data_IF_605998664154
#
_entry.id   IF_605998664154
#
_cell.length_a   1.000
_cell.length_b   1.000
_cell.length_c   1.000
_cell.angle_alpha   90.00
_cell.angle_beta   90.00
_cell.angle_gamma   90.00
#
_symmetry.space_group_name_H-M   'P 1'
#
loop_
_entity.id
_entity.type
_entity.pdbx_description
1 polymer ?
#
# COMPACT_ATOMS: atom_id res chain seq x y z
N UNK A 1 17.10 22.62 12.83
CA UNK A 1 18.52 21.89 12.22
C UNK A 1 18.72 21.16 12.33
N UNK A 2 19.02 20.69 13.70
CA UNK A 2 19.88 19.10 14.16
C UNK A 2 18.77 18.17 13.84
N UNK A 3 17.95 18.39 13.78
CA UNK A 3 16.68 17.36 14.52
C UNK A 3 16.38 16.57 12.52
N UNK A 4 16.28 17.95 11.82
CA UNK A 4 15.86 17.50 10.63
C UNK A 4 17.29 16.83 10.09
N UNK A 5 18.34 17.36 10.37
CA UNK A 5 19.26 16.49 9.76
C UNK A 5 19.52 15.07 10.27
N UNK A 6 19.18 15.14 11.69
CA UNK A 6 18.83 13.25 11.99
C UNK A 6 18.01 12.54 11.34
N UNK A 7 17.01 12.98 10.76
CA UNK A 7 15.86 12.66 10.21
C UNK A 7 15.99 12.32 8.93
N UNK A 8 17.10 13.43 8.49
CA UNK A 8 17.78 12.70 6.87
C UNK A 8 18.70 11.74 6.95
N UNK A 9 19.22 11.99 8.18
CA UNK A 9 20.46 10.52 7.98
C UNK A 9 19.34 9.38 8.48
N UNK A 10 18.84 9.13 9.01
CA UNK A 10 17.91 8.08 9.51
C UNK A 10 16.68 7.56 8.23
N UNK A 11 16.57 8.58 7.27
CA UNK A 11 15.77 8.06 6.33
C UNK A 11 16.57 7.34 4.77
N UNK A 12 18.15 8.07 5.03
CA UNK A 12 19.21 7.70 4.31
C UNK A 12 19.61 5.75 4.53
N UNK A 13 19.80 5.74 6.11
CA UNK A 13 20.03 4.36 6.65
C UNK A 13 18.56 3.29 6.19
N UNK A 14 17.86 3.86 6.58
CA UNK A 14 16.33 2.94 6.66
C UNK A 14 16.30 3.12 4.65
N UNK A 15 16.38 3.58 3.80
CA UNK A 15 16.45 3.23 2.70
C UNK A 15 17.13 2.42 2.41
N UNK A 16 18.75 2.83 2.65
CA UNK A 16 20.08 1.68 2.61
C UNK A 16 19.70 -0.08 3.01
N UNK A 17 19.02 0.00 4.03
CA UNK A 17 18.43 -1.42 4.42
C UNK A 17 17.36 -1.99 3.41
N UNK A 18 16.28 -1.24 3.45
CA UNK A 18 15.11 -2.04 2.24
C UNK A 18 15.85 -2.08 1.10
N UNK A 19 16.78 -1.35 0.74
CA UNK A 19 17.19 -1.92 -0.74
C UNK A 19 18.00 -3.04 -0.83
N UNK A 20 18.59 -3.41 0.49
CA UNK A 20 19.32 -4.56 0.59
C UNK A 20 18.62 -5.86 1.23
N UNK A 21 17.29 -5.62 1.59
CA UNK A 21 16.07 -6.92 2.06
C UNK A 21 16.06 -7.53 1.17
N UNK A 22 16.90 -8.68 1.03
CA UNK A 22 16.12 -9.86 0.27
C UNK A 22 14.46 -10.15 0.13
N UNK A 23 14.22 -10.42 1.40
CA UNK A 23 12.89 -10.14 1.67
C UNK A 23 11.48 -9.39 0.57
N UNK A 24 12.42 -8.00 0.37
CA UNK A 24 11.69 -7.41 0.28
C UNK A 24 11.61 -7.42 -1.74
N UNK A 25 13.02 -7.71 -2.12
CA UNK A 25 13.08 -8.06 -3.37
C UNK A 25 12.49 -9.13 -4.38
N UNK A 26 12.31 -10.30 -2.99
CA UNK A 26 11.88 -11.63 -3.37
C UNK A 26 9.76 -11.01 -3.58
N UNK A 27 9.70 -10.47 -2.83
CA UNK A 27 8.25 -9.62 -3.06
C UNK A 27 8.14 -9.16 -4.01
N UNK A 28 9.05 -8.07 -4.77
CA UNK A 28 8.98 -7.35 -5.74
C UNK A 28 8.57 -8.12 -6.96
N UNK A 29 9.70 -9.66 -7.17
CA UNK A 29 9.72 -10.43 -7.99
C UNK A 29 8.28 -11.42 -8.22
N UNK A 30 7.47 -11.81 -6.47
CA UNK A 30 6.41 -11.90 -7.20
C UNK A 30 5.38 -11.66 -7.05
N UNK A 31 4.96 -10.26 -7.22
CA UNK A 31 4.21 -9.09 -7.23
C UNK A 31 4.22 -8.79 -8.65
N UNK A 32 5.34 -8.81 -9.08
CA UNK A 32 5.46 -8.85 -10.36
C UNK A 32 4.67 -9.72 -11.42
N UNK A 33 5.47 -10.76 -11.21
CA UNK A 33 4.88 -12.24 -11.39
C UNK A 33 3.18 -12.43 -11.44
N UNK A 34 2.77 -11.93 -9.86
CA UNK A 34 1.45 -11.90 -10.15
C UNK A 34 0.81 -11.01 -10.94
N UNK A 35 1.09 -9.63 -11.65
CA UNK A 35 0.27 -9.11 -12.41
C UNK A 35 0.69 -9.35 -13.75
N UNK A 36 1.68 -9.47 -14.34
CA UNK A 36 1.91 -10.40 -15.37
C UNK A 36 1.03 -11.73 -15.78
N UNK A 37 0.79 -12.68 -14.81
CA UNK A 37 0.28 -13.98 -14.73
C UNK A 37 -1.40 -13.47 -14.71
N UNK A 38 -1.86 -12.43 -13.76
CA UNK A 38 -3.61 -11.83 -13.92
C UNK A 38 -3.58 -10.79 -15.38
N UNK A 39 -3.02 -10.02 -15.93
CA UNK A 39 -3.01 -9.31 -16.69
C UNK A 39 -3.83 -9.59 -18.20
N UNK A 40 -4.18 -10.79 -18.40
CA UNK A 40 -4.87 -10.97 -19.38
C UNK A 40 -6.45 -11.01 -18.65
N UNK A 41 -7.03 -11.92 -17.75
CA UNK A 41 -8.25 -11.57 -17.18
C UNK A 41 -8.81 -10.41 -17.10
N UNK A 42 -7.57 -8.64 -17.23
CA UNK A 42 -8.62 -7.17 -17.33
C UNK A 42 -9.63 -7.32 -18.72
N UNK A 43 -8.66 -8.15 -19.57
CA UNK A 43 -9.41 -7.74 -21.19
C UNK A 43 -10.69 -7.97 -21.36
N UNK A 44 -11.36 -8.93 -20.29
CA UNK A 44 -12.92 -8.70 -20.56
C UNK A 44 -13.52 -8.16 -19.24
N UNK A 45 -12.82 -8.02 -18.16
CA UNK A 45 -13.43 -7.66 -16.74
C UNK A 45 -12.57 -6.32 -16.52
N UNK A 46 -12.51 -5.12 -17.02
CA UNK A 46 -12.15 -4.15 -16.35
C UNK A 46 -12.94 -3.61 -14.94
N UNK A 47 -14.04 -4.08 -14.91
CA UNK A 47 -14.31 -3.40 -13.35
C UNK A 47 -15.74 -3.90 -13.33
N UNK A 48 -15.05 -5.00 -12.38
CA UNK A 48 -16.58 -6.21 -11.68
C UNK A 48 -17.51 -6.96 -13.18
N UNK A 49 -18.69 -7.29 -12.37
CA UNK A 49 -19.42 -7.85 -13.10
C UNK A 49 -20.24 -7.35 -14.18
N UNK A 50 -19.81 -6.39 -15.03
CA UNK A 50 -20.39 -5.20 -16.06
C UNK A 50 -19.63 -5.97 -16.93
N UNK A 51 -19.58 -6.71 -17.71
CA UNK A 51 -18.36 -6.68 -19.21
C UNK A 51 -18.31 -5.52 -20.16
N UNK A 52 -17.11 -4.77 -19.55
CA UNK A 52 -16.29 -3.48 -20.65
C UNK A 52 -15.09 -4.70 -21.08
N UNK A 53 -14.84 -4.67 -22.12
CA UNK A 53 -14.03 -5.07 -23.25
C UNK A 53 -12.85 -3.75 -23.00
N UNK A 54 -11.70 -4.25 -22.29
CA UNK A 54 -10.43 -3.48 -23.09
C UNK A 54 -10.23 -2.86 -24.10
N UNK A 55 -10.41 -1.54 -24.33
CA UNK A 55 -9.99 -0.87 -25.46
C UNK A 55 -8.36 -0.58 -25.81
N UNK A 56 -8.19 -0.21 -24.38
CA UNK A 56 -6.76 0.42 -24.37
C UNK A 56 -5.88 -0.04 -22.93
N UNK A 57 -4.46 -0.10 -23.52
CA UNK A 57 -3.37 -0.40 -22.19
C UNK A 57 -3.86 0.46 -20.98
N UNK A 58 -5.00 1.83 -20.62
CA UNK A 58 -4.97 2.17 -19.69
C UNK A 58 -6.41 1.93 -18.64
N UNK A 59 -7.19 1.19 -19.26
CA UNK A 59 -8.61 0.34 -19.19
C UNK A 59 -7.77 -0.48 -18.13
N UNK A 60 -6.83 -1.36 -18.81
CA UNK A 60 -5.92 -2.84 -18.07
C UNK A 60 -5.39 -1.78 -16.88
N UNK A 61 -4.63 -1.13 -16.88
CA UNK A 61 -4.31 0.11 -15.57
C UNK A 61 -5.00 0.28 -14.68
N UNK A 62 -6.02 0.78 -15.19
CA UNK A 62 -6.96 1.05 -14.32
C UNK A 62 -7.84 -0.16 -13.65
N UNK A 63 -8.40 -0.89 -14.13
CA UNK A 63 -8.86 -1.94 -13.82
C UNK A 63 -7.96 -3.49 -12.74
N UNK A 64 -6.61 -3.23 -12.99
CA UNK A 64 -5.48 -3.57 -11.93
C UNK A 64 -5.13 -2.94 -10.75
N UNK A 65 -5.72 -1.85 -10.93
CA UNK A 65 -5.40 -0.49 -9.78
C UNK A 65 -6.86 -0.37 -8.79
N UNK A 66 -7.97 -0.49 -9.59
CA UNK A 66 -9.03 -1.14 -9.03
C UNK A 66 -9.34 -2.16 -8.52
N UNK A 67 -8.79 -3.21 -8.69
CA UNK A 67 -8.47 -4.87 -8.09
C UNK A 67 -7.44 -4.54 -6.92
N UNK A 68 -7.04 -4.08 -6.99
CA UNK A 68 -5.45 -3.89 -5.83
C UNK A 68 -6.02 -4.45 -4.44
N UNK A 69 -7.59 -4.76 -4.30
CA UNK A 69 -7.51 -4.89 -2.75
C UNK A 69 -7.13 -6.22 -2.13
N UNK A 70 -6.91 -7.39 -3.17
CA UNK A 70 -6.46 -8.61 -2.59
C UNK A 70 -5.31 -8.19 -2.70
N UNK A 71 -4.27 -7.98 -3.87
CA UNK A 71 -3.22 -7.68 -3.67
C UNK A 71 -2.37 -7.02 -2.39
N UNK A 72 -3.43 -5.90 -1.87
CA UNK A 72 -3.07 -5.08 -0.07
C UNK A 72 -2.86 -6.12 0.83
N UNK A 73 -3.47 -7.10 1.02
CA UNK A 73 -3.52 -8.64 1.78
C UNK A 73 -1.81 -8.74 2.13
N UNK A 74 -1.56 -9.25 0.46
CA UNK A 74 -0.34 -9.78 0.36
C UNK A 74 0.89 -8.54 0.67
N UNK A 75 0.36 -7.76 0.46
CA UNK A 75 1.56 -6.72 0.62
C UNK A 75 1.26 -6.13 2.29
N UNK A 76 0.32 -6.22 2.81
CA UNK A 76 0.64 -6.04 4.08
C UNK A 76 0.87 -7.11 4.95
N UNK A 77 0.77 -8.37 4.79
CA UNK A 77 1.57 -8.71 5.35
C UNK A 77 3.29 -9.15 5.19
N UNK A 78 3.77 -9.25 3.74
CA UNK A 78 4.95 -8.53 3.64
C UNK A 78 5.26 -7.37 4.69
N UNK A 79 4.58 -5.98 4.68
CA UNK A 79 4.78 -5.21 5.26
C UNK A 79 5.04 -5.27 7.04
N UNK A 80 4.23 -6.18 7.00
CA UNK A 80 3.97 -6.44 9.00
C UNK A 80 4.92 -7.35 9.25
N UNK A 81 5.88 -8.25 8.10
CA UNK A 81 7.16 -9.27 7.77
C UNK A 81 7.89 -8.34 8.34
N UNK A 82 8.41 -7.46 6.99
CA UNK A 82 9.71 -7.02 7.04
C UNK A 82 9.81 -5.66 8.84
N UNK A 83 8.84 -4.76 9.03
CA UNK A 83 8.45 -4.07 10.18
C UNK A 83 8.68 -5.31 11.53
N UNK A 84 8.08 -6.20 11.02
CA UNK A 84 7.55 -7.01 12.68
C UNK A 84 9.22 -7.20 12.80
N UNK A 85 9.95 -7.53 11.90
CA UNK A 85 11.90 -7.97 11.86
C UNK A 85 12.37 -6.87 12.91
N UNK A 86 12.26 -5.93 12.87
CA UNK A 86 12.96 -4.78 12.97
C UNK A 86 12.24 -4.88 15.18
N UNK A 87 11.36 -5.15 15.04
CA UNK A 87 10.58 -5.42 16.44
C UNK A 87 11.44 -6.56 17.08
N UNK A 88 11.64 -7.39 16.77
CA UNK A 88 11.99 -8.78 16.95
C UNK A 88 13.23 -8.70 17.04
N UNK A 89 14.16 -7.94 16.05
CA UNK A 89 15.22 -7.90 16.04
C UNK A 89 15.99 -6.96 16.82
N UNK A 90 15.22 -5.71 17.52
CA UNK A 90 15.52 -4.78 18.05
C UNK A 90 15.88 -3.46 17.94
N UNK A 91 15.98 -3.73 16.06
CA UNK A 91 16.73 -2.39 15.78
C UNK A 91 16.25 -1.12 15.94
N UNK A 92 15.18 -1.05 16.29
CA UNK A 92 14.39 0.11 16.74
C UNK A 92 15.00 0.82 17.88
N UNK A 93 14.97 -0.41 18.70
CA UNK A 93 15.32 0.14 20.22
C UNK A 93 17.07 0.52 20.40
N UNK A 94 17.73 0.30 19.27
CA UNK A 94 19.22 0.45 18.82
C UNK A 94 19.31 1.80 18.60
N UNK A 95 18.28 2.27 17.50
CA UNK A 95 18.12 3.37 17.00
C UNK A 95 17.99 4.40 17.88
N UNK A 96 16.94 4.15 18.84
CA UNK A 96 16.83 5.20 20.18
C UNK A 96 18.33 5.11 21.21
N UNK A 97 18.73 3.99 21.25
CA UNK A 97 20.21 4.22 22.23
C UNK A 97 21.07 4.79 21.52
N UNK A 98 21.29 5.26 20.13
CA UNK A 98 22.25 5.74 19.41
C UNK A 98 21.69 7.14 19.73
N UNK A 99 20.71 7.80 20.24
CA UNK A 99 21.03 8.68 20.75
C UNK A 99 19.57 9.47 19.85
N UNK A 100 18.24 8.84 18.92
CA UNK A 100 17.36 9.61 17.60
C UNK A 100 16.42 9.48 18.76
N UNK A 101 15.70 10.39 18.99
CA UNK A 101 14.58 10.91 19.51
C UNK A 101 13.45 9.60 18.79
N UNK A 102 12.41 9.63 20.10
CA UNK A 102 11.78 8.51 19.21
C UNK A 102 10.58 8.95 18.27
N UNK A 103 10.46 10.22 18.03
CA UNK A 103 9.53 10.85 16.84
C UNK A 103 10.21 11.01 15.94
N UNK A 104 11.29 11.40 15.80
CA UNK A 104 12.35 10.84 14.57
C UNK A 104 12.44 9.48 13.94
N UNK A 105 12.68 8.93 15.13
CA UNK A 105 12.48 7.11 14.22
C UNK A 105 11.02 6.98 13.73
N UNK A 106 9.94 7.14 14.59
CA UNK A 106 8.54 6.91 14.20
C UNK A 106 8.03 7.13 13.04
N UNK A 107 8.37 9.47 12.41
CA UNK A 107 8.62 9.44 11.45
C UNK A 107 9.16 8.75 10.29
N UNK A 108 10.42 8.04 10.70
CA UNK A 108 11.48 7.89 9.49
C UNK A 108 10.29 6.63 9.36
N UNK A 109 10.46 5.77 9.67
CA UNK A 109 9.99 4.39 9.66
C UNK A 109 8.60 4.53 8.76
N UNK A 110 7.55 5.62 9.24
CA UNK A 110 6.52 5.62 8.41
C UNK A 110 6.38 6.00 7.23
N UNK A 111 7.60 6.91 6.88
CA UNK A 111 8.00 7.72 5.69
C UNK A 111 8.22 6.43 4.88
N UNK A 112 9.63 5.70 4.98
CA UNK A 112 9.97 4.84 4.48
C UNK A 112 9.34 3.74 3.98
N UNK A 113 8.83 2.90 5.14
CA UNK A 113 7.69 1.90 4.74
C UNK A 113 6.42 2.35 4.04
N UNK A 114 5.71 3.49 4.12
CA UNK A 114 4.76 4.13 3.24
C UNK A 114 4.89 3.94 1.85
N UNK A 115 6.22 5.04 1.43
CA UNK A 115 6.78 4.86 0.13
C UNK A 115 6.97 3.59 -0.59
N UNK A 116 7.93 2.54 0.55
CA UNK A 116 8.23 1.88 -0.51
C UNK A 116 7.05 0.71 -0.66
N UNK A 117 6.39 0.60 -0.19
CA UNK A 117 5.08 -0.82 0.15
C UNK A 117 4.06 0.36 -0.73
N UNK A 118 4.10 1.25 -0.87
CA UNK A 118 3.10 1.77 -2.22
C UNK A 118 3.49 1.39 -3.91
N UNK A 119 5.14 1.91 -3.72
CA UNK A 119 6.05 1.48 -4.96
C UNK A 119 5.89 0.00 -5.11
N UNK A 120 5.61 -0.94 -4.11
CA UNK A 120 5.62 -2.24 -4.30
C UNK A 120 4.26 -2.80 -5.24
N UNK A 121 3.61 -2.01 -4.49
CA UNK A 121 1.64 -2.42 -4.54
C UNK A 121 1.63 -1.58 -6.53
N UNK A 122 2.11 -0.74 -7.33
CA UNK A 122 2.47 -0.28 -8.80
C UNK A 122 2.87 -1.17 -9.04
N UNK A 123 3.70 -2.16 -8.73
CA UNK A 123 4.53 -2.93 -9.61
C UNK A 123 3.23 -3.78 -10.32
N UNK A 124 3.02 -4.37 -9.51
CA UNK A 124 0.99 -5.31 -10.00
C UNK A 124 0.52 -4.82 -11.07
N UNK A 125 0.39 -3.47 -11.03
CA UNK A 125 -0.35 -2.54 -12.35
C UNK A 125 0.93 -2.63 -13.15
N UNK A 126 1.85 -2.17 -13.25
CA UNK A 126 2.79 -1.67 -14.16
C UNK A 126 3.10 -3.43 -15.03
N UNK A 127 3.21 -4.14 -14.48
CA UNK A 127 3.84 -5.79 -14.81
C UNK A 127 2.53 -6.04 -15.87
N UNK A 128 1.37 -5.80 -15.43
CA UNK A 128 0.33 -6.47 -16.67
C UNK A 128 0.22 -5.33 -17.56
N UNK A 129 0.62 -3.70 -17.59
CA UNK A 129 0.42 -2.98 -18.45
C UNK A 129 1.70 -3.76 -19.43
N UNK A 130 3.25 -3.92 -18.97
CA UNK A 130 3.86 -4.76 -19.53
C UNK A 130 3.43 -5.99 -20.64
N UNK A 131 3.05 -6.62 -19.92
CA UNK A 131 2.15 -8.17 -20.84
C UNK A 131 1.31 -7.65 -21.67
N UNK A 132 0.28 -6.52 -21.31
CA UNK A 132 -0.49 -6.52 -22.36
C UNK A 132 -0.23 -5.70 -23.03
N UNK A 133 0.55 -5.00 -23.42
CA UNK A 133 1.66 -3.91 -24.14
C UNK A 133 1.39 -4.66 -25.98
N UNK A 134 2.21 -6.46 -25.74
CA UNK A 134 2.02 -6.81 -26.64
C UNK A 134 0.92 -7.08 -27.46
N UNK A 135 0.03 -6.85 -26.96
CA UNK A 135 -1.58 -7.17 -27.57
C UNK A 135 -1.69 -6.03 -27.58
N UNK A 136 -2.14 -4.81 -26.84
CA UNK A 136 -2.66 -3.61 -27.43
C UNK A 136 -1.32 -2.46 -27.85
N UNK A 137 -0.64 -2.69 -27.81
CA UNK A 137 0.39 -1.32 -28.58
C UNK A 137 0.54 -1.04 -27.58
N UNK A 138 1.69 1.03 -27.75
CA UNK A 138 1.69 2.04 -27.39
C UNK A 138 1.19 2.99 -28.34
N UNK A 139 0.10 3.18 -28.55
CA UNK A 139 -0.47 4.34 -29.44
C UNK A 139 0.32 5.52 -28.93
N UNK A 140 -0.46 6.04 -27.72
CA UNK A 140 0.11 7.62 -27.26
C UNK A 140 0.63 7.48 -26.03
N UNK A 141 1.96 7.19 -26.12
CA UNK A 141 3.10 7.46 -24.99
C UNK A 141 2.55 8.64 -24.03
N UNK A 142 2.45 9.78 -24.50
CA UNK A 142 2.40 10.54 -23.38
C UNK A 142 1.20 10.80 -22.99
N UNK A 143 0.04 10.10 -22.82
CA UNK A 143 -1.19 10.22 -22.68
C UNK A 143 -1.40 8.99 -21.71
N UNK A 144 -0.52 8.00 -22.07
CA UNK A 144 -0.54 6.66 -21.26
C UNK A 144 0.31 7.12 -20.19
N UNK A 145 1.30 7.41 -20.35
CA UNK A 145 1.93 7.96 -18.91
C UNK A 145 1.10 9.07 -18.01
N UNK A 146 0.56 9.67 -18.55
CA UNK A 146 -0.15 11.09 -17.91
C UNK A 146 -0.72 9.99 -17.17
N UNK A 147 -2.02 9.05 -17.50
CA UNK A 147 -2.86 8.27 -16.99
C UNK A 147 -1.93 6.87 -15.70
N UNK A 148 -0.58 6.65 -16.39
CA UNK A 148 -0.32 6.15 -15.10
C UNK A 148 0.32 6.94 -13.92
N UNK A 149 0.96 8.17 -14.30
CA UNK A 149 1.57 8.71 -13.14
C UNK A 149 0.06 8.97 -12.23
N UNK A 150 -1.27 9.71 -13.05
CA UNK A 150 -3.07 10.07 -11.97
C UNK A 150 -2.97 8.46 -11.38
N UNK A 151 -2.99 7.32 -12.00
CA UNK A 151 -3.55 6.20 -11.34
C UNK A 151 -2.32 5.84 -10.16
N UNK A 152 -0.61 6.09 -10.30
CA UNK A 152 0.10 5.79 -9.37
C UNK A 152 -0.09 7.04 -8.05
N UNK A 153 -0.86 8.44 -8.52
CA UNK A 153 -1.08 9.32 -7.86
C UNK A 153 -2.16 8.89 -6.37
N UNK A 154 -3.02 8.56 -7.41
CA UNK A 154 -4.06 7.78 -6.94
C UNK A 154 -4.20 6.51 -5.56
N UNK A 155 -3.18 5.15 -6.35
CA UNK A 155 -2.80 4.48 -5.54
C UNK A 155 -2.01 4.89 -4.05
N UNK A 156 -1.14 5.77 -4.22
CA UNK A 156 -0.57 6.39 -3.15
C UNK A 156 -1.33 7.06 -2.24
N UNK A 157 -2.33 7.50 -2.81
CA UNK A 157 -3.30 8.37 -1.28
C UNK A 157 -4.22 7.76 -1.34
N UNK A 158 -4.63 6.52 -1.87
CA UNK A 158 -5.96 5.74 -1.41
C UNK A 158 -5.46 4.06 -0.86
N UNK A 159 -4.54 3.96 -1.34
CA UNK A 159 -3.74 2.83 -0.53
C UNK A 159 -3.15 2.87 0.57
N UNK A 160 -2.79 4.20 0.75
CA UNK A 160 -1.66 4.42 2.12
C UNK A 160 -2.83 3.99 3.39
N UNK A 161 -3.84 4.07 3.70
CA UNK A 161 -4.43 4.04 4.78
C UNK A 161 -4.94 2.16 5.28
N UNK A 162 -4.77 1.40 4.14
CA UNK A 162 -4.48 0.07 4.06
C UNK A 162 -3.20 -0.44 4.59
N UNK A 163 -2.52 0.28 4.20
CA UNK A 163 -0.83 -0.05 4.75
C UNK A 163 -0.71 0.53 5.93
N UNK A 164 -0.91 1.58 6.54
CA UNK A 164 -1.02 2.12 8.28
C UNK A 164 -1.26 1.22 9.13
N UNK A 165 -2.45 0.00 8.70
CA UNK A 165 -2.91 -0.91 9.35
C UNK A 165 -1.86 -1.79 10.13
N UNK A 166 -1.35 -2.91 8.80
CA UNK A 166 -0.13 -3.49 9.36
C UNK A 166 0.65 -2.59 10.22
N UNK A 167 1.01 -1.24 9.86
CA UNK A 167 2.07 -0.78 10.69
C UNK A 167 2.29 -0.20 11.66
N UNK A 168 0.30 0.26 12.40
CA UNK A 168 -0.29 0.19 13.62
C UNK A 168 -0.05 -1.00 14.08
N UNK A 169 -0.58 -2.13 13.68
CA UNK A 169 -0.49 -3.38 14.52
C UNK A 169 1.26 -3.74 14.97
N UNK A 170 1.95 -3.48 13.92
CA UNK A 170 3.28 -3.97 14.32
C UNK A 170 3.89 -3.09 15.71
N UNK A 171 3.62 -1.66 15.76
CA UNK A 171 3.70 -0.72 16.76
C UNK A 171 2.76 -0.97 18.41
N UNK A 172 1.55 -1.83 17.90
CA UNK A 172 1.07 -2.58 19.19
C UNK A 172 1.28 -4.28 19.53
N UNK A 173 1.57 -4.77 18.55
CA UNK A 173 1.79 -6.40 18.90
C UNK A 173 3.70 -6.51 19.03
N UNK A 174 4.49 -5.43 18.50
CA UNK A 174 6.09 -6.04 18.46
C UNK A 174 6.76 -7.30 18.66
N UNK A 175 5.75 -8.22 17.78
CA UNK A 175 6.12 -9.43 17.49
C UNK A 175 5.86 -9.38 15.99
N UNK A 176 6.97 -9.91 15.24
CA UNK A 176 6.20 -10.41 14.07
C UNK A 176 5.58 -11.66 13.64
N UNK A 177 5.70 -12.53 14.17
CA UNK A 177 4.27 -13.97 14.30
C UNK A 177 2.98 -12.74 14.56
N UNK A 178 2.93 -12.51 15.43
CA UNK A 178 1.48 -12.04 15.90
C UNK A 178 1.22 -10.71 15.00
N UNK A 179 2.02 -9.66 14.68
CA UNK A 179 1.72 -8.72 13.82
C UNK A 179 1.72 -9.04 12.21
N UNK A 180 1.96 -10.42 11.58
CA UNK A 180 1.93 -10.94 10.51
C UNK A 180 0.30 -11.15 10.29
N UNK A 181 0.54 -12.13 10.97
CA UNK A 181 -1.06 -12.62 11.83
C UNK A 181 -2.14 -12.26 11.66
N UNK A 182 -2.05 -11.12 12.64
CA UNK A 182 -3.32 -10.26 12.93
C UNK A 182 -3.82 -8.83 11.58
N UNK A 183 -2.31 -8.95 11.18
CA UNK A 183 -2.51 -7.82 9.31
C UNK A 183 -3.34 -9.08 8.48
N UNK A 184 -2.65 -10.14 8.62
CA UNK A 184 -3.70 -10.84 7.56
C UNK A 184 -4.85 -11.27 7.97
N UNK A 185 -5.22 -11.16 9.01
CA UNK A 185 -6.71 -11.90 9.30
C UNK A 185 -7.16 -10.43 9.27
N UNK A 186 -7.09 -9.10 9.77
CA UNK A 186 -7.73 -7.61 9.52
C UNK A 186 -8.03 -7.46 8.33
N UNK A 187 -6.73 -7.90 7.61
CA UNK A 187 -6.82 -7.49 5.74
C UNK A 187 -7.68 -8.00 4.99
N UNK A 188 -7.57 -9.22 5.58
CA UNK A 188 -8.58 -10.22 5.07
C UNK A 188 -10.22 -10.39 5.01
N UNK A 189 -10.44 -10.03 6.65
CA UNK A 189 -12.06 -9.22 7.05
C UNK A 189 -12.40 -8.39 6.19
N UNK A 190 -11.60 -7.03 6.23
CA UNK A 190 -11.87 -5.99 5.54
C UNK A 190 -12.18 -5.92 4.16
N UNK A 191 -11.06 -6.61 3.50
CA UNK A 191 -11.29 -7.57 1.86
C UNK A 191 -12.77 -8.04 1.82
N UNK A 192 -13.02 -8.98 2.63
CA UNK A 192 -14.22 -10.03 2.17
C UNK A 192 -15.53 -8.97 2.68
N UNK A 193 -15.64 -8.31 4.15
CA UNK A 193 -16.45 -7.07 3.53
C UNK A 193 -16.44 -6.39 2.80
N UNK A 194 -15.42 -6.16 2.07
CA UNK A 194 -15.73 -5.08 0.47
C UNK A 194 -16.54 -6.07 -0.20
N UNK A 195 -15.55 -6.85 -0.46
CA UNK A 195 -16.66 -8.31 -1.50
C UNK A 195 -17.80 -8.63 -1.34
N UNK A 196 -18.06 -8.74 -0.12
CA UNK A 196 -19.47 -9.05 0.34
C UNK A 196 -20.51 -8.17 0.41
N UNK A 197 -19.79 -7.24 0.98
CA UNK A 197 -20.57 -5.60 0.92
C UNK A 197 -21.14 -4.84 0.13
N UNK A 198 -20.26 -5.44 -1.17
CA UNK A 198 -20.64 -4.35 -2.54
C UNK A 198 -21.58 -5.60 -3.24
N UNK A 199 -22.10 -6.97 -2.73
CA UNK A 199 -23.11 -7.87 -3.64
C UNK A 199 -24.11 -7.93 -2.59
N UNK A 200 -24.24 -7.29 -1.44
CA UNK A 200 -25.48 -7.10 -0.12
C UNK A 200 -26.29 -5.80 -0.20
N UNK A 201 -25.66 -4.70 -0.86
CA UNK A 201 -25.71 -3.52 -1.13
C UNK A 201 -25.27 -2.83 1.27
N UNK A 202 -24.27 -3.45 1.83
CA UNK A 202 -23.80 -2.86 3.21
C UNK A 202 -23.55 -1.47 2.35
N UNK A 203 -23.26 -0.63 3.99
CA UNK A 203 -22.31 0.58 3.90
C UNK A 203 -20.74 0.29 3.57
N UNK A 204 -20.52 0.21 2.36
CA UNK A 204 -18.55 -0.18 2.12
C UNK A 204 -18.40 0.96 1.95
N UNK A 205 -18.67 2.19 1.94
CA UNK A 205 -18.14 3.69 1.29
C UNK A 205 -16.97 4.15 2.59
N UNK A 206 -17.04 3.52 3.61
CA UNK A 206 -16.70 4.31 4.78
C UNK A 206 -14.78 3.10 5.31
N UNK A 207 -14.87 1.97 3.85
CA UNK A 207 -13.25 1.28 4.14
C UNK A 207 -12.24 1.99 3.37
N UNK A 208 -11.83 2.29 3.69
CA UNK A 208 -10.21 2.37 2.68
C UNK A 208 -9.73 1.80 1.56
N UNK A 209 -10.23 1.08 1.29
CA UNK A 209 -9.80 -0.60 0.10
C UNK A 209 -11.42 0.17 -0.82
N UNK A 210 -12.28 0.84 -0.66
CA UNK A 210 -13.20 1.14 -1.45
C UNK A 210 -13.16 2.30 -2.01
N UNK A 211 -12.30 3.53 -1.89
CA UNK A 211 -11.88 4.90 -2.32
C UNK A 211 -11.48 4.74 -4.09
N UNK A 212 -10.45 3.82 -3.59
CA UNK A 212 -9.39 3.91 -5.31
C UNK A 212 -10.44 3.31 -6.10
N UNK A 213 -11.74 2.48 -5.95
CA UNK A 213 -12.57 2.02 -6.46
C UNK A 213 -13.24 3.25 -7.30
N UNK A 214 -14.03 3.89 -6.27
CA UNK A 214 -14.89 4.56 -6.01
C UNK A 214 -14.12 5.85 -7.57
N UNK A 215 -12.90 5.94 -7.05
CA UNK A 215 -12.44 6.79 -7.59
C UNK A 215 -11.60 7.03 -9.37
N UNK A 216 -11.16 5.40 -9.55
CA UNK A 216 -10.95 5.31 -10.97
C UNK A 216 -12.27 4.97 -11.97
N UNK A 217 -13.18 4.21 -11.20
CA UNK A 217 -14.94 4.46 -11.68
C UNK A 217 -15.62 5.28 -12.01
N UNK A 218 -15.01 6.43 -11.16
CA UNK A 218 -15.75 8.22 -11.13
C UNK A 218 -15.13 8.96 -12.56
N UNK A 219 -15.87 9.64 -13.07
CA UNK A 219 -15.26 10.54 -13.99
C UNK A 219 -14.53 11.95 -13.71
N UNK A 220 -14.62 12.08 -12.27
CA UNK A 220 -14.24 13.52 -11.12
C UNK A 220 -13.01 12.67 -10.46
N UNK A 221 -11.93 13.67 -11.10
CA UNK A 221 -10.45 13.48 -10.21
C UNK A 221 -10.46 13.23 -8.86
N UNK A 222 -11.24 13.60 -8.10
CA UNK A 222 -11.34 13.76 -6.77
C UNK A 222 -12.73 14.27 -5.75
N UNK A 223 -13.49 12.67 -6.26
CA UNK A 223 -14.55 12.79 -4.82
C UNK A 223 -14.50 13.13 -3.39
N UNK A 224 -14.44 14.29 -2.76
CA UNK A 224 -14.11 15.16 -1.39
C UNK A 224 -14.87 14.05 -0.32
N UNK A 225 -15.34 13.10 -0.97
CA UNK A 225 -15.90 12.37 -0.13
C UNK A 225 -14.96 11.26 0.11
N UNK A 226 -14.07 10.79 -0.62
CA UNK A 226 -13.24 9.65 -1.00
C UNK A 226 -11.70 10.10 -0.49
N UNK A 227 -11.23 11.77 -0.37
CA UNK A 227 -10.23 12.01 0.17
C UNK A 227 -10.49 12.39 1.36
N UNK A 228 -11.57 13.25 2.12
CA UNK A 228 -11.91 13.25 3.66
C UNK A 228 -11.76 11.39 4.54
N UNK A 229 -12.35 10.46 3.24
CA UNK A 229 -11.94 9.20 4.39
C UNK A 229 -10.82 8.70 4.39
N UNK A 230 -10.17 8.65 3.40
CA UNK A 230 -8.46 8.62 3.26
C UNK A 230 -7.93 9.55 4.43
N UNK A 231 -7.89 10.55 4.61
CA UNK A 231 -7.36 11.69 5.28
C UNK A 231 -7.57 11.23 6.80
N UNK A 232 -8.88 10.66 6.84
CA UNK A 232 -9.65 10.18 8.15
C UNK A 232 -8.88 9.13 8.91
N UNK A 233 -8.96 7.71 8.39
CA UNK A 233 -8.17 6.85 8.54
C UNK A 233 -6.56 7.07 8.80
N UNK A 234 -5.81 7.43 7.60
CA UNK A 234 -4.47 8.02 7.83
C UNK A 234 -4.42 8.84 9.19
N UNK A 235 -5.04 9.83 9.45
CA UNK A 235 -4.90 10.87 10.79
C UNK A 235 -4.92 9.62 11.98
N UNK A 236 -6.31 9.04 12.14
CA UNK A 236 -6.94 8.17 13.63
C UNK A 236 -5.37 7.52 13.59
N UNK A 237 -4.93 6.45 11.91
CA UNK A 237 -3.99 5.66 12.50
C UNK A 237 -2.47 5.82 12.61
N UNK A 238 -2.39 7.13 12.41
CA UNK A 238 -1.07 7.39 12.31
C UNK A 238 -1.05 7.69 14.14
N UNK A 239 -2.00 8.96 14.47
CA UNK A 239 -2.18 9.39 15.98
C UNK A 239 -1.96 7.83 16.96
N UNK A 240 -2.82 7.21 16.70
CA UNK A 240 -2.98 6.16 17.65
C UNK A 240 -1.83 5.08 17.75
N UNK A 241 -0.93 5.31 16.38
CA UNK A 241 0.12 4.30 16.10
C UNK A 241 1.43 5.20 17.31
N UNK A 242 1.11 6.39 16.76
CA UNK A 242 2.20 7.17 18.10
C UNK A 242 2.23 7.44 19.40
N UNK A 243 1.44 7.13 19.64
CA UNK A 243 0.82 7.14 20.82
C UNK A 243 1.05 6.01 21.56
N UNK A 244 0.66 4.53 20.78
CA UNK A 244 1.00 3.87 21.45
C UNK A 244 2.83 3.39 21.54
N UNK A 245 2.92 4.01 20.25
CA UNK A 245 4.88 3.90 20.61
C UNK A 245 5.69 4.62 21.49
N UNK A 246 5.01 5.80 21.38
CA UNK A 246 5.61 6.95 22.89
C UNK A 246 5.13 6.45 23.93
N UNK A 247 4.51 5.70 24.39
CA UNK A 247 4.01 4.75 25.93
C UNK A 247 4.58 3.49 25.78
N UNK A 248 5.47 3.11 25.04
CA UNK A 248 5.88 2.03 24.72
C UNK A 248 7.58 1.96 25.82
N UNK A 249 7.48 1.29 27.16
CA UNK A 249 8.60 0.74 27.66
C UNK A 249 9.34 0.22 26.90
N UNK A 250 10.63 0.48 25.95
CA UNK A 250 11.21 -0.62 25.26
C UNK A 250 12.32 -0.54 26.34
N UNK A 251 11.59 -2.28 26.86
CA UNK A 251 12.79 -2.74 27.55
C UNK A 251 13.80 -3.92 26.46
#
# INVERSE_FOLDING_TARGET
>A
MKEVKALINLLKTERYYFLHNRTYWWSVIMIFMLGFITAPAYRSEIFGPKEKIAENLTDILNGMVYDSTFLLIIVSCILALVLGQEFSWRTIQQEIAAGHSRLTVFISKIIVYLTAFNLLALVFPAAGCIRESIYFGIHDLIGFLSDFVRAAADSFLFNSPVLLIPIFLCFVLRNMPRAICAAALLTFVLSLYLGYGMMLDLPVRFLPSFQIRQVISGTEILTFGSLAVSLCWSTVLLLASWKTFRSCELK
#
